data_IF_498825509751
#
_entry.id   IF_498825509751
#
_cell.length_a   1.000
_cell.length_b   1.000
_cell.length_c   1.000
_cell.angle_alpha   90.00
_cell.angle_beta   90.00
_cell.angle_gamma   90.00
#
_symmetry.space_group_name_H-M   'P 1'
#
loop_
_entity.id
_entity.type
_entity.pdbx_description
1 polymer ?
#
# COMPACT_ATOMS: atom_id res chain seq x y z
N UNK A 1 -3.67 22.19 -21.87
CA UNK A 1 -2.44 23.17 -22.09
C UNK A 1 -1.10 22.57 -21.64
N UNK A 2 -0.14 23.48 -22.43
CA UNK A 2 1.20 22.76 -22.31
C UNK A 2 1.71 23.56 -20.61
N UNK A 3 2.77 22.64 -20.22
CA UNK A 3 3.47 22.85 -19.01
C UNK A 3 4.03 24.35 -18.71
N UNK A 4 4.78 24.23 -20.20
CA UNK A 4 5.43 25.93 -20.57
C UNK A 4 4.06 27.71 -20.14
N UNK A 5 2.81 27.03 -20.48
CA UNK A 5 1.60 28.09 -20.92
C UNK A 5 1.53 28.05 -19.11
N UNK A 6 1.87 26.93 -18.02
CA UNK A 6 1.35 26.94 -17.26
C UNK A 6 2.72 27.89 -16.26
N UNK A 7 3.82 27.73 -16.43
CA UNK A 7 4.83 28.30 -16.41
C UNK A 7 4.84 30.04 -16.56
N UNK A 8 4.19 30.54 -17.89
CA UNK A 8 4.39 31.55 -18.44
C UNK A 8 3.41 32.53 -17.34
N UNK A 9 2.12 31.79 -17.14
CA UNK A 9 0.48 32.35 -16.53
C UNK A 9 1.27 32.73 -14.97
N UNK A 10 1.87 32.13 -14.34
CA UNK A 10 2.35 31.71 -13.24
C UNK A 10 3.68 33.23 -13.24
N UNK A 11 4.42 33.40 -14.21
CA UNK A 11 5.39 34.43 -13.99
C UNK A 11 4.47 35.63 -14.36
N UNK A 12 3.75 35.94 -15.45
CA UNK A 12 2.46 36.92 -15.70
C UNK A 12 2.17 37.59 -14.22
N UNK A 13 1.04 36.32 -13.52
CA UNK A 13 0.15 36.39 -12.54
C UNK A 13 1.57 37.26 -10.87
N UNK A 14 2.50 36.86 -11.35
CA UNK A 14 3.70 37.59 -9.73
C UNK A 14 3.99 38.72 -10.29
N UNK A 15 3.95 39.13 -11.40
CA UNK A 15 3.84 41.03 -12.08
C UNK A 15 5.38 40.88 -12.20
N UNK A 16 5.51 42.58 -12.53
CA UNK A 16 6.51 43.01 -13.29
C UNK A 16 8.25 42.59 -12.58
N UNK A 17 9.10 41.79 -13.59
CA UNK A 17 10.36 41.57 -12.71
C UNK A 17 10.73 39.86 -13.40
N UNK A 18 9.64 39.41 -13.59
CA UNK A 18 9.31 37.93 -13.89
C UNK A 18 9.80 37.87 -15.77
N UNK A 19 10.97 37.31 -15.80
CA UNK A 19 11.05 37.58 -17.76
C UNK A 19 10.41 35.61 -17.97
N UNK A 20 9.47 35.95 -18.51
CA UNK A 20 8.87 34.41 -19.33
C UNK A 20 9.74 34.30 -20.51
N UNK A 21 10.74 34.54 -20.94
CA UNK A 21 11.83 34.46 -22.01
C UNK A 21 13.39 33.86 -20.97
N UNK A 22 13.23 34.07 -19.82
CA UNK A 22 14.48 33.21 -19.03
C UNK A 22 14.07 32.01 -18.63
N UNK A 23 15.27 31.05 -19.26
CA UNK A 23 15.47 29.84 -18.47
C UNK A 23 15.23 29.49 -16.91
N UNK A 24 15.56 30.68 -16.14
CA UNK A 24 15.40 30.21 -14.97
C UNK A 24 14.56 30.85 -14.39
N UNK A 25 14.01 31.87 -14.50
CA UNK A 25 12.22 32.05 -14.20
C UNK A 25 11.29 31.30 -14.46
N UNK A 26 11.19 30.51 -15.81
CA UNK A 26 10.59 29.14 -15.83
C UNK A 26 10.87 28.64 -15.11
N UNK A 27 11.98 27.98 -14.54
CA UNK A 27 12.09 26.48 -13.78
C UNK A 27 11.37 27.13 -12.46
N UNK A 28 12.19 28.38 -11.80
CA UNK A 28 11.16 28.74 -10.81
C UNK A 28 9.70 28.46 -11.02
N UNK A 29 8.93 28.62 -12.16
CA UNK A 29 7.62 28.81 -12.08
C UNK A 29 7.21 27.11 -12.18
N UNK A 30 8.28 26.69 -12.81
CA UNK A 30 7.77 25.08 -13.01
C UNK A 30 8.01 24.42 -11.43
N UNK A 31 8.64 24.99 -10.32
CA UNK A 31 8.62 24.31 -9.30
C UNK A 31 7.66 24.86 -8.10
N UNK A 32 7.22 26.06 -8.65
CA UNK A 32 6.50 26.77 -7.83
C UNK A 32 4.63 25.81 -8.01
N UNK A 33 5.01 25.68 -9.43
CA UNK A 33 3.77 24.66 -9.65
C UNK A 33 3.43 23.36 -9.67
N UNK A 34 4.34 22.96 -9.00
CA UNK A 34 4.68 21.58 -8.59
C UNK A 34 4.99 21.27 -7.61
N UNK A 35 4.74 22.47 -6.63
CA UNK A 35 4.32 22.77 -5.17
C UNK A 35 2.58 22.67 -5.13
N UNK A 36 2.24 23.78 -5.64
CA UNK A 36 0.81 23.81 -5.99
C UNK A 36 0.51 22.43 -5.92
N UNK A 37 0.78 21.56 -6.91
CA UNK A 37 0.58 20.36 -7.89
C UNK A 37 0.38 19.57 -6.72
N UNK A 38 1.72 19.43 -5.46
CA UNK A 38 1.70 18.18 -4.68
C UNK A 38 0.65 18.63 -3.39
N UNK A 39 0.67 20.09 -3.24
CA UNK A 39 -0.47 20.50 -2.42
C UNK A 39 -1.55 19.82 -2.62
N UNK A 40 -2.06 20.45 -3.52
CA UNK A 40 -3.41 19.52 -3.78
C UNK A 40 -3.62 18.23 -3.86
N UNK A 41 -3.02 17.52 -3.83
CA UNK A 41 -3.17 15.87 -4.51
C UNK A 41 -2.56 15.20 -2.64
N UNK A 42 -1.99 16.10 -2.01
CA UNK A 42 -1.52 15.64 -0.81
C UNK A 42 -3.08 15.72 0.51
N UNK A 43 -4.03 16.75 -0.19
CA UNK A 43 -4.97 17.40 0.76
C UNK A 43 -6.22 16.78 0.13
N UNK A 44 -6.04 16.56 -0.78
CA UNK A 44 -7.54 16.16 -1.54
C UNK A 44 -7.50 15.21 -2.06
N UNK A 45 -8.66 14.08 -2.13
CA UNK A 45 -8.39 12.47 -2.92
C UNK A 45 -9.59 12.87 -4.24
N UNK A 46 -8.55 13.78 -5.00
CA UNK A 46 -9.33 13.54 -6.63
C UNK A 46 -9.62 12.04 -7.36
N UNK A 47 -10.89 11.85 -7.62
CA UNK A 47 -10.92 10.50 -8.51
C UNK A 47 -9.61 10.71 -9.42
N UNK A 48 -9.18 11.58 -10.52
CA UNK A 48 -8.51 12.24 -11.08
C UNK A 48 -7.09 11.24 -11.15
N UNK A 49 -7.06 11.24 -9.79
CA UNK A 49 -5.28 10.44 -9.86
C UNK A 49 -5.18 8.79 -8.83
N UNK A 50 -6.89 8.58 -9.14
CA UNK A 50 -7.23 7.00 -8.70
C UNK A 50 -6.77 6.24 -9.32
N UNK A 51 -5.94 5.40 -9.24
CA UNK A 51 -5.46 4.03 -10.49
C UNK A 51 -5.96 2.87 -9.96
N UNK A 52 -5.98 2.08 -11.04
CA UNK A 52 -5.99 0.41 -10.84
C UNK A 52 -5.01 -0.16 -10.85
N UNK A 53 -4.47 -0.70 -10.13
CA UNK A 53 -3.56 -2.17 -10.28
C UNK A 53 -3.74 -3.44 -10.18
N UNK A 54 -3.41 -4.32 -10.96
CA UNK A 54 -4.02 -5.61 -11.07
C UNK A 54 -2.22 -6.17 -10.46
N UNK A 55 -2.39 -7.19 -9.59
CA UNK A 55 -1.00 -8.20 -9.40
C UNK A 55 -2.53 -9.91 -9.49
N UNK A 56 -1.72 -10.53 -8.73
CA UNK A 56 -1.32 -11.73 -9.00
C UNK A 56 -0.87 -12.48 -7.40
N UNK A 57 -1.32 -13.13 -6.39
CA UNK A 57 -1.17 -13.83 -5.21
C UNK A 57 -0.39 -15.21 -5.96
N UNK A 58 0.28 -15.66 -4.90
CA UNK A 58 1.16 -16.67 -5.64
C UNK A 58 0.96 -17.42 -3.78
N UNK A 59 0.75 -18.55 -3.88
CA UNK A 59 0.26 -19.75 -3.08
C UNK A 59 1.75 -19.62 -1.76
N UNK A 60 1.51 -19.35 -0.50
CA UNK A 60 2.74 -19.13 0.27
C UNK A 60 3.17 -17.68 0.69
N UNK A 61 2.71 -17.05 -0.18
CA UNK A 61 2.69 -16.10 -0.05
C UNK A 61 2.17 -14.71 0.66
N UNK A 62 2.14 -14.13 1.95
CA UNK A 62 1.55 -13.59 2.27
C UNK A 62 1.68 -12.00 2.07
N UNK A 63 2.50 -11.50 1.65
CA UNK A 63 3.23 -10.05 1.57
C UNK A 63 3.47 -9.91 0.03
N UNK A 64 2.63 -8.51 -0.33
CA UNK A 64 2.90 -7.76 -1.49
C UNK A 64 3.18 -6.52 -1.38
N UNK A 65 4.48 -6.16 -2.00
CA UNK A 65 4.41 -4.65 -2.67
C UNK A 65 3.51 -4.05 -3.09
N UNK A 66 3.25 -2.50 -2.58
CA UNK A 66 2.12 -1.60 -3.55
C UNK A 66 2.99 -1.00 -4.65
N UNK A 67 2.14 -0.53 -5.27
CA UNK A 67 2.95 0.44 -6.43
C UNK A 67 3.81 1.22 -5.90
N UNK A 68 4.80 2.15 -6.28
CA UNK A 68 5.62 2.77 -6.40
C UNK A 68 5.24 3.95 -6.13
N UNK A 69 4.03 4.37 -6.60
CA UNK A 69 3.41 5.63 -7.08
C UNK A 69 2.28 5.77 -5.56
N UNK A 70 2.26 4.59 -4.92
CA UNK A 70 1.17 4.78 -4.24
C UNK A 70 0.93 5.55 -2.93
N UNK A 71 -0.28 6.50 -3.15
CA UNK A 71 -0.21 7.54 -1.79
C UNK A 71 -1.10 7.64 -0.96
N UNK A 72 -2.36 5.97 -0.65
CA UNK A 72 -3.22 5.92 0.04
C UNK A 72 -4.04 4.48 -0.73
N UNK A 73 -5.02 3.93 0.09
CA UNK A 73 -5.53 3.24 -0.57
C UNK A 73 -7.36 3.15 0.12
N UNK A 74 -7.94 2.74 -1.48
CA UNK A 74 -9.23 2.92 -1.94
C UNK A 74 -10.13 1.30 -1.48
N UNK A 75 -9.56 0.38 -2.66
CA UNK A 75 -10.19 -0.98 -2.53
C UNK A 75 -9.03 -1.84 -2.81
N UNK A 76 -9.10 -2.74 -1.99
CA UNK A 76 -8.33 -4.54 -2.58
C UNK A 76 -9.68 -5.12 -3.21
N UNK A 77 -9.95 -6.19 -3.70
CA UNK A 77 -10.75 -6.82 -4.50
C UNK A 77 -9.88 -7.98 -4.95
N UNK A 78 -10.19 -9.16 -4.78
CA UNK A 78 -10.03 -10.54 -5.51
C UNK A 78 -10.93 -10.60 -7.17
N UNK A 79 -10.36 -9.97 -7.75
CA UNK A 79 -11.05 -10.09 -9.42
C UNK A 79 -11.30 -11.82 -9.09
N UNK A 80 -10.81 -13.09 -9.34
CA UNK A 80 -10.90 -13.93 -9.21
C UNK A 80 -12.64 -14.80 -8.53
N UNK A 81 -12.56 -14.05 -7.72
CA UNK A 81 -14.03 -14.40 -6.87
C UNK A 81 -15.03 -13.26 -6.39
N UNK A 82 -14.89 -12.25 -7.21
CA UNK A 82 -15.26 -11.02 -7.04
C UNK A 82 -15.45 -10.56 -5.67
N UNK A 83 -14.84 -10.52 -4.71
CA UNK A 83 -14.88 -10.24 -2.89
C UNK A 83 -13.88 -9.29 -2.71
N UNK A 84 -14.50 -8.35 -2.43
CA UNK A 84 -13.65 -7.06 -1.79
C UNK A 84 -12.83 -7.52 -0.29
N UNK A 85 -11.50 -7.52 -0.26
CA UNK A 85 -10.75 -7.60 0.98
C UNK A 85 -11.05 -6.63 2.53
N UNK A 86 -11.70 -7.27 3.37
CA UNK A 86 -11.58 -6.31 4.33
C UNK A 86 -10.20 -5.52 5.37
N UNK A 87 -10.39 -4.24 5.36
CA UNK A 87 -9.00 -3.73 5.50
C UNK A 87 -9.09 -3.79 7.26
N UNK A 88 -8.11 -4.23 7.90
CA UNK A 88 -7.49 -4.75 9.23
C UNK A 88 -6.54 -3.98 9.71
N UNK A 89 -6.75 -3.36 10.89
CA UNK A 89 -5.67 -2.72 11.29
C UNK A 89 -4.41 -3.33 11.74
N UNK A 90 -2.79 -3.17 11.87
CA UNK A 90 -1.96 -4.32 12.09
C UNK A 90 -2.10 -5.04 12.99
N UNK A 91 -2.72 -4.27 14.38
CA UNK A 91 -3.02 -4.81 15.64
C UNK A 91 -4.34 -5.88 15.36
N UNK A 92 -5.18 -5.43 14.98
CA UNK A 92 -6.73 -6.32 14.22
C UNK A 92 -6.07 -7.37 13.62
N UNK A 93 -4.77 -7.32 12.60
CA UNK A 93 -4.73 -8.42 11.74
C UNK A 93 -4.16 -9.08 12.33
N UNK A 94 -3.23 -8.93 13.20
CA UNK A 94 -2.48 -9.69 14.12
C UNK A 94 -3.33 -10.78 15.46
N UNK A 95 -4.25 -10.48 15.40
CA UNK A 95 -5.52 -10.68 16.70
C UNK A 95 -6.14 -12.01 15.97
N UNK A 96 -6.61 -11.56 14.62
CA UNK A 96 -7.65 -12.03 13.91
C UNK A 96 -6.85 -13.41 12.83
N UNK A 97 -5.77 -13.55 12.60
CA UNK A 97 -5.15 -14.39 12.13
C UNK A 97 -4.39 -15.16 13.39
N UNK A 98 -5.52 -15.89 14.01
CA UNK A 98 -5.54 -16.53 15.10
C UNK A 98 -4.71 -18.38 14.22
N UNK A 99 -3.57 -18.58 15.11
CA UNK A 99 -3.17 -19.97 14.86
C UNK A 99 -3.97 -21.01 14.55
N UNK A 100 -3.97 -22.24 14.09
CA UNK A 100 -4.27 -23.31 14.71
C UNK A 100 -3.48 -24.03 15.02
N UNK A 101 -3.57 -25.12 16.46
CA UNK A 101 -2.92 -25.83 16.70
C UNK A 101 -3.65 -27.04 16.57
N UNK A 102 -2.17 -28.33 15.90
CA UNK A 102 -2.64 -29.73 15.31
C UNK A 102 -2.07 -30.63 16.45
N UNK A 103 -2.38 -31.61 17.22
CA UNK A 103 -1.91 -32.71 18.19
C UNK A 103 -2.10 -34.07 17.55
N UNK A 104 -1.32 -34.78 17.67
CA UNK A 104 -0.93 -36.13 17.56
C UNK A 104 -0.82 -36.09 15.82
N UNK A 105 -0.43 -35.49 15.36
CA UNK A 105 -0.47 -35.64 14.11
C UNK A 105 0.68 -36.31 13.00
N UNK A 106 -0.04 -37.89 12.41
CA UNK A 106 1.50 -39.48 12.20
C UNK A 106 1.82 -38.71 10.74
N UNK A 107 3.35 -39.02 11.50
CA UNK A 107 3.90 -39.01 9.95
C UNK A 107 4.44 -40.81 9.95
N UNK A 108 5.03 -41.25 8.97
CA UNK A 108 6.19 -42.31 8.84
C UNK A 108 7.25 -41.90 8.63
N UNK A 109 8.65 -41.61 8.80
CA UNK A 109 10.05 -41.51 8.95
C UNK A 109 10.24 -42.17 7.73
N UNK A 110 10.88 -41.19 7.37
CA UNK A 110 12.05 -42.10 5.96
C UNK A 110 13.70 -41.35 5.79
N UNK A 111 14.56 -41.96 6.15
CA UNK A 111 15.63 -41.61 6.87
C UNK A 111 16.28 -40.65 5.55
N UNK A 112 16.53 -39.21 6.06
CA UNK A 112 17.32 -38.31 5.07
C UNK A 112 16.30 -37.69 4.21
N UNK A 113 15.14 -38.66 3.90
CA UNK A 113 13.86 -37.74 3.16
C UNK A 113 12.98 -36.74 3.81
N UNK A 114 12.44 -35.66 3.34
CA UNK A 114 11.62 -34.80 4.04
C UNK A 114 10.47 -35.38 3.50
N UNK A 115 9.34 -35.50 4.56
CA UNK A 115 8.46 -35.91 4.58
C UNK A 115 7.21 -34.76 5.05
N UNK A 116 6.20 -34.95 3.88
CA UNK A 116 4.96 -33.88 4.11
C UNK A 116 4.64 -33.65 4.90
N UNK A 117 3.64 -33.12 6.21
CA UNK A 117 2.96 -32.62 6.96
C UNK A 117 1.68 -32.10 6.59
N UNK A 118 0.28 -32.49 6.92
CA UNK A 118 -0.50 -32.04 6.74
C UNK A 118 -0.81 -30.12 6.66
N UNK A 119 0.02 -29.69 7.21
CA UNK A 119 0.00 -28.12 6.79
C UNK A 119 1.10 -27.77 6.81
N UNK A 120 1.24 -26.58 5.65
CA UNK A 120 2.29 -25.80 5.82
C UNK A 120 2.17 -24.88 6.52
N UNK A 121 3.23 -23.46 6.63
CA UNK A 121 3.48 -22.50 6.90
C UNK A 121 3.17 -22.46 8.67
N UNK A 122 4.23 -23.88 9.01
CA UNK A 122 4.31 -23.84 10.37
C UNK A 122 4.79 -22.94 11.24
N UNK A 123 4.36 -22.62 12.55
CA UNK A 123 5.13 -21.52 13.25
C UNK A 123 6.23 -22.00 13.61
N UNK A 124 7.22 -21.63 13.26
CA UNK A 124 8.61 -21.82 13.82
C UNK A 124 8.53 -21.98 15.72
N UNK A 125 9.45 -23.20 16.23
CA UNK A 125 9.79 -23.54 17.15
C UNK A 125 8.36 -23.99 17.78
N UNK A 126 7.18 -24.01 17.12
CA UNK A 126 6.42 -24.82 17.51
C UNK A 126 6.05 -25.97 17.95
N UNK A 127 6.78 -26.73 17.32
CA UNK A 127 6.93 -28.75 16.90
C UNK A 127 6.92 -29.03 18.25
N UNK A 128 6.71 -30.18 18.66
CA UNK A 128 7.17 -31.33 19.53
C UNK A 128 7.01 -32.70 18.80
N UNK A 129 7.68 -33.50 18.94
CA UNK A 129 8.01 -34.57 17.81
C UNK A 129 8.13 -36.20 18.80
N UNK A 130 7.55 -36.76 18.73
CA UNK A 130 7.38 -37.78 20.39
C UNK A 130 7.04 -39.38 19.42
N UNK A 131 7.29 -40.21 20.23
CA UNK A 131 7.04 -41.54 19.41
C UNK A 131 5.57 -42.28 19.88
N UNK A 132 4.82 -41.60 20.56
CA UNK A 132 3.35 -41.84 21.20
C UNK A 132 2.41 -40.39 21.35
N UNK A 133 1.20 -40.60 21.47
CA UNK A 133 0.10 -39.60 22.02
C UNK A 133 0.39 -38.71 23.07
N UNK A 134 1.02 -39.94 23.92
CA UNK A 134 1.68 -39.28 25.57
C UNK A 134 2.62 -38.24 25.75
N UNK A 135 3.57 -38.39 24.61
CA UNK A 135 4.65 -37.81 24.68
C UNK A 135 5.57 -38.60 25.55
N UNK A 136 6.14 -39.90 25.76
CA UNK A 136 6.64 -40.49 26.41
C UNK A 136 8.21 -39.96 26.12
N UNK A 137 8.45 -40.61 24.92
CA UNK A 137 9.65 -39.88 24.45
C UNK A 137 10.06 -38.99 23.36
N UNK A 138 10.43 -37.70 23.65
CA UNK A 138 10.24 -36.39 23.00
C UNK A 138 12.14 -36.49 21.94
N UNK A 139 11.49 -36.28 20.90
CA UNK A 139 12.82 -35.96 20.50
C UNK A 139 13.54 -34.49 19.63
N UNK A 140 15.13 -34.57 19.36
CA UNK A 140 15.25 -32.77 19.67
C UNK A 140 15.68 -32.62 18.48
N UNK A 141 15.06 -31.41 17.95
CA UNK A 141 15.28 -30.94 16.77
C UNK A 141 16.89 -30.51 16.34
N UNK A 142 17.51 -30.66 15.46
CA UNK A 142 18.30 -30.44 14.53
C UNK A 142 19.45 -31.62 15.18
N UNK A 143 18.93 -32.44 15.82
CA UNK A 143 19.67 -33.75 16.30
C UNK A 143 18.80 -34.86 15.68
N UNK A 144 17.80 -35.51 16.15
CA UNK A 144 17.04 -36.28 15.50
C UNK A 144 16.08 -35.66 14.10
N UNK A 145 15.72 -34.84 13.87
CA UNK A 145 15.32 -33.94 12.92
C UNK A 145 15.45 -32.98 12.53
N UNK A 146 15.08 -32.14 11.17
CA UNK A 146 15.03 -31.17 11.02
C UNK A 146 13.91 -30.70 10.11
N UNK A 147 13.19 -29.10 10.58
CA UNK A 147 12.41 -28.82 10.01
C UNK A 147 12.00 -27.93 8.48
N UNK A 148 11.44 -27.86 7.51
CA UNK A 148 10.69 -26.74 7.00
C UNK A 148 9.67 -26.03 7.32
N UNK A 149 9.63 -24.99 7.89
CA UNK A 149 8.53 -24.36 8.35
C UNK A 149 8.02 -24.01 7.52
N UNK A 150 8.30 -23.66 6.18
CA UNK A 150 7.46 -22.71 4.91
C UNK A 150 6.76 -24.03 4.24
N UNK A 151 7.44 -25.14 4.05
CA UNK A 151 7.09 -26.15 3.22
C UNK A 151 6.07 -26.75 4.26
N UNK A 152 6.33 -27.28 5.19
CA UNK A 152 5.37 -27.80 6.32
C UNK A 152 6.08 -29.38 6.12
N UNK A 153 7.72 -29.31 6.22
CA UNK A 153 8.18 -30.91 6.04
C UNK A 153 8.73 -31.21 7.07
N UNK A 154 9.23 -32.04 7.32
CA UNK A 154 9.81 -33.13 8.56
C UNK A 154 11.16 -33.87 7.68
N UNK A 155 12.31 -33.81 7.96
CA UNK A 155 13.51 -34.68 7.46
C UNK A 155 13.88 -35.29 8.77
N UNK A 156 13.38 -36.84 9.29
CA UNK A 156 14.64 -37.68 10.13
C UNK A 156 16.24 -37.54 9.63
N UNK A 157 16.72 -37.45 10.57
CA UNK A 157 18.67 -37.92 10.26
C UNK A 157 18.24 -39.21 10.48
N UNK A 158 18.99 -39.81 9.41
CA UNK A 158 19.44 -41.10 9.73
C UNK A 158 20.60 -41.63 10.57
N UNK A 159 21.18 -40.99 11.16
CA UNK A 159 22.23 -41.38 11.81
C UNK A 159 21.83 -41.37 13.45
N UNK A 160 20.74 -41.08 14.13
CA UNK A 160 19.70 -40.33 15.09
C UNK A 160 18.98 -41.63 15.81
N UNK A 161 18.09 -41.11 17.15
CA UNK A 161 17.36 -41.79 17.93
C UNK A 161 16.29 -42.11 17.01
N UNK A 162 15.71 -41.76 16.48
CA UNK A 162 14.41 -41.96 15.24
C UNK A 162 14.59 -43.56 14.17
N UNK A 163 14.00 -44.13 14.41
CA UNK A 163 13.99 -45.14 13.47
C UNK A 163 13.57 -45.39 11.99
N UNK A 164 13.59 -45.73 11.20
CA UNK A 164 13.08 -45.58 9.45
C UNK A 164 12.43 -46.54 9.64
N UNK A 165 10.82 -45.90 8.73
CA UNK A 165 9.80 -46.71 8.21
C UNK A 165 8.67 -46.79 9.44
N UNK A 166 8.70 -45.54 10.66
CA UNK A 166 8.33 -46.12 11.91
C UNK A 166 7.59 -44.64 11.60
N UNK A 167 6.48 -44.98 12.41
CA UNK A 167 5.05 -43.74 13.03
C UNK A 167 5.57 -42.76 13.77
N UNK A 168 5.38 -41.32 13.83
CA UNK A 168 6.01 -40.56 14.60
C UNK A 168 4.82 -39.59 14.90
N UNK A 169 4.25 -38.96 16.31
CA UNK A 169 3.62 -37.93 16.36
C UNK A 169 4.11 -36.53 16.45
N UNK A 170 3.54 -35.56 16.07
CA UNK A 170 3.75 -34.11 15.78
C UNK A 170 2.49 -33.84 16.37
N UNK A 171 2.90 -32.89 17.19
CA UNK A 171 2.23 -31.72 17.40
C UNK A 171 2.63 -30.26 17.36
N UNK A 172 2.05 -29.48 16.38
CA UNK A 172 2.55 -27.73 16.11
C UNK A 172 1.53 -26.86 15.94
N UNK A 173 1.99 -25.51 15.67
CA UNK A 173 0.83 -24.64 15.00
C UNK A 173 1.20 -24.23 13.80
N UNK A 174 0.23 -23.43 13.37
CA UNK A 174 0.26 -23.19 11.44
C UNK A 174 -0.93 -22.31 11.48
N UNK A 175 -0.71 -21.54 10.61
CA UNK A 175 -1.44 -20.63 10.05
C UNK A 175 -1.89 -21.21 9.19
N UNK A 176 -3.50 -21.10 8.49
CA UNK A 176 -4.07 -21.88 7.84
C UNK A 176 -3.87 -20.77 6.29
N UNK A 177 -3.65 -21.32 5.52
CA UNK A 177 -3.86 -20.90 3.92
C UNK A 177 -5.08 -21.06 3.80
N UNK A 178 -5.25 -20.28 2.49
CA UNK A 178 -6.72 -20.20 2.16
C UNK A 178 -6.81 -19.05 1.08
N UNK A 179 -7.86 -19.02 0.46
CA UNK A 179 -8.37 -17.56 0.34
C UNK A 179 -8.50 -16.35 0.50
N UNK A 180 -7.72 -15.62 0.60
CA UNK A 180 -7.64 -14.17 1.07
C UNK A 180 -8.91 -13.23 0.86
N UNK A 181 -9.35 -13.37 2.79
CA UNK A 181 -10.33 -12.23 3.03
C UNK A 181 -10.14 -10.55 3.17
N UNK A 182 -8.89 -11.04 4.30
CA UNK A 182 -8.90 -9.52 4.71
C UNK A 182 -7.35 -9.54 4.70
N UNK A 183 -6.54 -8.39 4.81
CA UNK A 183 -5.79 -8.02 4.62
C UNK A 183 -5.24 -6.27 5.76
N UNK A 184 -3.97 -6.35 5.68
CA UNK A 184 -3.03 -5.23 6.35
C UNK A 184 -2.37 -4.48 5.58
N UNK A 185 -2.33 -2.86 5.46
CA UNK A 185 -1.14 -2.18 5.22
C UNK A 185 -0.27 -1.87 5.96
N UNK A 186 0.83 -2.04 6.02
CA UNK A 186 2.40 -2.04 6.70
C UNK A 186 3.32 -1.13 5.83
N UNK A 187 4.35 -0.33 6.85
CA UNK A 187 5.22 -0.14 6.05
C UNK A 187 6.85 -0.85 6.36
N UNK A 188 6.81 -1.05 5.04
CA UNK A 188 8.12 -2.07 5.17
C UNK A 188 9.71 -0.81 5.27
N UNK A 189 10.02 -0.58 6.29
CA UNK A 189 11.13 0.47 6.66
C UNK A 189 12.41 -0.20 6.01
N UNK A 190 12.84 -1.43 5.64
CA UNK A 190 13.83 -1.60 4.81
C UNK A 190 13.88 -1.40 3.91
N UNK A 191 12.65 -1.83 2.99
CA UNK A 191 13.31 -1.67 1.20
C UNK A 191 12.27 -0.02 1.53
N UNK A 192 11.89 0.84 2.10
CA UNK A 192 10.78 2.23 2.18
C UNK A 192 9.99 2.06 1.69
N UNK A 193 9.08 1.22 1.47
CA UNK A 193 7.80 1.27 0.39
C UNK A 193 6.41 0.41 1.37
N UNK A 194 5.29 0.54 1.14
CA UNK A 194 3.87 0.30 1.19
C UNK A 194 3.87 -1.18 1.18
N UNK A 195 3.51 -2.13 1.93
CA UNK A 195 3.12 -3.79 1.54
C UNK A 195 1.96 -4.37 2.53
N UNK A 196 1.02 -4.87 1.37
CA UNK A 196 -0.26 -5.20 1.77
C UNK A 196 0.05 -6.86 2.43
N UNK A 197 0.02 -7.14 3.30
CA UNK A 197 -0.59 -8.65 3.97
C UNK A 197 -1.41 -8.79 4.03
N UNK A 198 -1.94 -10.39 3.55
CA UNK A 198 -3.27 -11.02 3.09
C UNK A 198 -3.39 -12.54 4.29
N UNK A 199 -4.32 -12.39 4.60
CA UNK A 199 -5.14 -13.35 5.42
C UNK A 199 -6.10 -14.08 4.97
N UNK A 200 -6.46 -15.21 4.59
CA UNK A 200 -5.37 -16.17 5.10
C UNK A 200 -4.38 -16.02 4.21
N UNK A 201 -3.13 -16.93 4.49
CA UNK A 201 -2.35 -16.83 3.31
C UNK A 201 -2.74 -17.54 2.10
N UNK A 202 -2.40 -16.96 1.02
CA UNK A 202 -2.86 -17.82 -0.46
C UNK A 202 -2.40 -19.10 -0.14
N UNK A 203 -3.50 -19.75 -0.68
CA UNK A 203 -3.01 -21.35 -1.09
C UNK A 203 -2.95 -21.69 -2.93
N UNK A 204 -3.33 -20.44 -3.84
CA UNK A 204 -2.99 -20.41 -4.72
C UNK A 204 -3.14 -19.70 -5.97
N UNK A 205 -3.41 -18.81 -6.90
CA UNK A 205 -2.60 -17.86 -7.65
C UNK A 205 -4.69 -17.20 -7.71
N UNK A 206 -4.65 -16.44 -6.86
CA UNK A 206 -5.68 -15.39 -6.95
C UNK A 206 -5.43 -13.97 -8.01
N UNK A 207 -6.19 -13.39 -8.62
CA UNK A 207 -5.98 -11.85 -9.53
C UNK A 207 -6.79 -10.99 -8.34
N UNK A 208 -5.88 -10.24 -7.90
CA UNK A 208 -6.22 -9.27 -6.94
C UNK A 208 -6.10 -7.83 -7.80
N UNK A 209 -7.01 -6.88 -7.38
CA UNK A 209 -7.08 -5.56 -8.10
C UNK A 209 -6.84 -4.35 -7.29
N UNK A 210 -6.11 -3.37 -6.90
CA UNK A 210 -6.12 -2.42 -6.01
C UNK A 210 -6.15 -1.12 -6.50
N UNK A 211 -7.43 -0.42 -6.43
CA UNK A 211 -7.74 0.97 -6.87
C UNK A 211 -7.22 1.89 -5.52
N UNK A 212 -6.29 2.65 -5.37
CA UNK A 212 -5.56 3.53 -4.75
C UNK A 212 -5.42 5.04 -5.73
N UNK A 213 -5.29 6.00 -4.64
CA UNK A 213 -4.96 7.32 -5.40
C UNK A 213 -3.16 7.35 -5.66
N UNK A 214 -2.84 7.70 -6.60
CA UNK A 214 -1.60 7.34 -7.16
C UNK A 214 -0.81 8.92 -6.53
N UNK A 215 0.41 9.22 -6.26
CA UNK A 215 1.71 10.06 -6.09
C UNK A 215 1.63 10.88 -7.65
N UNK A 216 1.15 12.14 -7.86
CA UNK A 216 1.11 12.42 -9.64
C UNK A 216 2.28 12.96 -10.00
N UNK A 217 2.93 12.05 -10.67
CA UNK A 217 4.39 12.59 -11.56
C UNK A 217 4.40 14.27 -11.26
N UNK A 218 5.72 14.41 -11.03
CA UNK A 218 5.77 15.95 -11.19
C UNK A 218 5.66 16.60 -12.50
N UNK A 219 5.45 17.82 -13.06
CA UNK A 219 5.13 18.59 -14.24
C UNK A 219 6.38 18.34 -14.37
N UNK A 220 7.07 18.16 -15.40
CA UNK A 220 8.24 18.74 -16.43
C UNK A 220 7.97 19.70 -17.67
N UNK A 221 9.06 20.30 -18.25
CA UNK A 221 9.17 21.19 -18.85
C UNK A 221 8.38 20.70 -20.22
N UNK A 222 8.73 19.76 -20.96
CA UNK A 222 7.31 18.77 -22.15
C UNK A 222 6.19 18.56 -21.64
N UNK A 223 5.53 18.93 -22.18
CA UNK A 223 3.86 18.64 -22.21
C UNK A 223 3.54 17.30 -21.60
N UNK A 224 3.27 17.57 -20.42
CA UNK A 224 2.30 16.59 -19.46
C UNK A 224 0.78 16.80 -19.87
N UNK A 225 0.08 15.96 -20.36
CA UNK A 225 -0.88 15.80 -20.31
C UNK A 225 -1.91 16.13 -18.81
N UNK A 226 -1.87 17.46 -18.68
CA UNK A 226 -2.70 17.92 -17.44
C UNK A 226 -4.07 18.01 -17.84
N UNK A 227 -4.60 17.97 -16.53
CA UNK A 227 -5.78 17.45 -16.75
C UNK A 227 -6.59 19.57 -16.66
N UNK A 228 -7.71 19.51 -17.97
CA UNK A 228 -7.63 21.35 -18.32
C UNK A 228 -8.49 21.41 -16.76
N UNK A 229 -9.14 20.91 -16.00
CA UNK A 229 -10.25 22.07 -14.58
C UNK A 229 -8.86 21.82 -13.71
N UNK A 230 -7.83 21.52 -13.69
CA UNK A 230 -6.68 21.75 -12.48
C UNK A 230 -5.70 23.01 -13.08
N UNK A 231 -5.67 23.02 -14.56
CA UNK A 231 -4.63 24.06 -14.82
C UNK A 231 -4.49 25.13 -14.11
N UNK A 232 -5.70 25.90 -14.00
CA UNK A 232 -6.24 27.38 -13.21
C UNK A 232 -5.73 26.87 -11.69
N UNK A 233 -6.14 26.06 -10.99
CA UNK A 233 -5.42 25.98 -9.94
C UNK A 233 -4.08 25.77 -9.44
N UNK A 234 -3.16 25.12 -10.79
CA UNK A 234 -2.18 25.19 -10.79
C UNK A 234 -1.07 26.70 -11.40
N UNK A 235 -2.13 27.21 -11.93
CA UNK A 235 -1.24 28.47 -11.80
C UNK A 235 -1.70 29.78 -10.77
N UNK A 236 -2.76 29.47 -10.16
CA UNK A 236 -3.42 30.49 -8.83
C UNK A 236 -2.59 29.78 -7.86
N UNK A 237 -2.08 28.81 -7.60
CA UNK A 237 -1.25 28.04 -6.91
C UNK A 237 0.11 28.09 -7.37
N UNK A 238 0.76 28.58 -8.15
CA UNK A 238 2.67 28.48 -8.60
C UNK A 238 2.41 30.32 -7.95
N UNK A 239 1.57 30.83 -8.66
CA UNK A 239 1.58 32.68 -7.96
C UNK A 239 1.48 32.42 -6.77
N UNK A 240 0.89 31.71 -5.65
CA UNK A 240 0.68 31.70 -4.25
C UNK A 240 1.92 31.08 -3.72
N UNK A 241 2.27 30.12 -4.27
CA UNK A 241 3.63 29.55 -3.51
C UNK A 241 4.99 30.70 -4.33
N UNK A 242 4.59 31.30 -5.12
CA UNK A 242 5.77 31.96 -5.80
C UNK A 242 6.00 33.45 -5.13
N UNK A 243 4.38 34.00 -4.58
CA UNK A 243 4.78 35.05 -3.85
C UNK A 243 5.32 35.07 -2.57
N UNK A 244 5.21 33.75 -1.58
CA UNK A 244 5.39 33.30 -0.78
C UNK A 244 6.88 33.12 -0.74
N UNK A 245 7.89 32.87 -1.52
CA UNK A 245 9.54 32.91 -1.95
C UNK A 245 9.55 34.61 -2.34
N UNK A 246 9.01 35.40 -3.18
CA UNK A 246 9.40 36.38 -3.29
C UNK A 246 9.51 37.77 -3.07
N UNK A 247 7.77 37.78 -2.74
CA UNK A 247 7.74 39.18 -1.32
C UNK A 247 7.64 38.42 -0.26
N UNK A 248 7.82 40.06 0.73
CA UNK A 248 7.80 40.12 2.48
C UNK A 248 6.68 39.48 3.20
N UNK A 249 7.03 38.59 3.90
CA UNK A 249 5.87 38.10 4.28
C UNK A 249 4.74 38.80 4.73
N UNK A 250 4.60 40.14 5.11
CA UNK A 250 3.96 41.57 5.71
C UNK A 250 2.77 41.93 4.19
N UNK A 251 3.19 41.30 3.06
CA UNK A 251 2.86 41.97 1.53
C UNK A 251 0.69 40.97 1.77
N UNK A 252 0.09 42.67 1.50
CA UNK A 252 -1.27 42.35 1.55
C UNK A 252 -1.81 41.24 0.19
N UNK A 253 -0.56 41.50 -0.50
CA UNK A 253 -0.91 40.36 -2.25
C UNK A 253 -0.61 38.88 -1.56
N UNK A 254 -0.31 38.55 -0.52
CA UNK A 254 -0.22 37.42 -0.38
C UNK A 254 -1.36 36.72 0.06
N UNK A 255 -2.31 37.61 0.62
CA UNK A 255 -3.49 37.00 1.12
C UNK A 255 -4.47 36.97 -0.17
N UNK A 256 -4.28 37.90 -0.75
CA UNK A 256 -4.91 37.50 -1.84
C UNK A 256 -4.53 36.44 -2.94
N UNK A 257 -3.51 36.29 -2.71
CA UNK A 257 -2.88 34.99 -3.80
C UNK A 257 -3.44 34.09 -3.31
N UNK A 258 -3.40 33.56 -1.72
CA UNK A 258 -3.70 32.68 -0.95
C UNK A 258 -5.31 32.36 -1.15
N UNK A 259 -5.93 33.31 -1.29
CA UNK A 259 -8.31 33.13 -1.08
C UNK A 259 -8.28 32.73 -2.40
N UNK A 260 -7.31 33.20 -3.96
CA UNK A 260 -8.33 33.17 -5.26
C UNK A 260 -7.14 31.48 -5.18
N UNK A 261 -6.59 30.95 -4.68
CA UNK A 261 -6.00 29.95 -5.02
C UNK A 261 -6.41 28.28 -4.06
N UNK A 262 -7.43 29.30 -2.81
CA UNK A 262 -8.41 28.48 -2.42
C UNK A 262 -9.69 28.17 -2.82
N UNK A 263 -9.74 29.41 -3.62
CA UNK A 263 -11.27 29.15 -4.41
C UNK A 263 -11.24 28.49 -5.66
N UNK A 264 -10.60 28.23 -6.39
CA UNK A 264 -9.73 27.67 -7.08
C UNK A 264 -9.94 25.58 -6.80
N UNK A 265 -9.22 25.39 -5.84
CA UNK A 265 -9.26 24.30 -5.32
C UNK A 265 -10.46 24.24 -4.83
N UNK A 266 -11.67 25.17 -4.54
CA UNK A 266 -13.46 24.61 -4.08
C UNK A 266 -13.92 24.71 -5.60
N UNK A 267 -13.51 24.96 -6.92
CA UNK A 267 -14.20 25.25 -7.81
C UNK A 267 -13.87 23.43 -8.44
N UNK A 268 -12.62 23.61 -8.41
CA UNK A 268 -12.08 22.07 -8.51
C UNK A 268 -12.41 20.77 -7.60
N UNK A 269 -13.02 21.14 -6.86
CA UNK A 269 -13.50 20.04 -6.12
C UNK A 269 -15.08 19.58 -6.37
N UNK A 270 -15.63 21.05 -6.57
CA UNK A 270 -16.81 20.88 -6.81
C UNK A 270 -17.04 20.13 -8.52
N UNK A 271 -16.31 20.59 -9.05
CA UNK A 271 -16.50 19.46 -10.58
C UNK A 271 -15.97 18.07 -10.50
N UNK A 272 -14.89 17.58 -9.35
CA UNK A 272 -14.68 16.54 -9.01
C UNK A 272 -15.97 15.61 -8.60
N UNK A 273 -16.46 16.62 -7.92
CA UNK A 273 -18.16 16.28 -7.14
C UNK A 273 -19.37 15.60 -8.23
N UNK A 274 -19.47 16.67 -9.52
CA UNK A 274 -19.99 16.60 -10.42
C UNK A 274 -19.88 15.38 -11.34
N UNK A 275 -18.73 14.60 -11.45
CA UNK A 275 -18.45 13.75 -11.88
C UNK A 275 -18.92 12.53 -11.03
N UNK A 276 -19.78 11.97 -9.71
CA UNK A 276 -20.32 11.20 -9.14
C UNK A 276 -21.58 10.91 -10.39
N UNK A 277 -22.10 9.99 -10.31
CA UNK A 277 -23.09 9.67 -10.98
C UNK A 277 -24.37 9.90 -9.75
N UNK A 278 -25.32 10.38 -10.67
CA UNK A 278 -26.31 10.61 -9.55
C UNK A 278 -27.11 9.26 -8.60
N UNK A 279 -26.99 9.31 -7.56
CA UNK A 279 -27.38 7.64 -6.71
C UNK A 279 -26.53 7.04 -6.39
N UNK A 280 -24.86 7.46 -6.64
CA UNK A 280 -24.13 6.37 -5.94
C UNK A 280 -23.75 7.44 -4.61
N UNK A 281 -24.19 7.06 -3.42
CA UNK A 281 -23.57 7.43 -1.94
C UNK A 281 -22.44 7.05 -1.82
N UNK A 282 -21.00 7.80 -2.72
CA UNK A 282 -19.65 7.65 -1.87
C UNK A 282 -19.76 8.30 -0.83
N UNK A 283 -19.02 7.21 0.55
CA UNK A 283 -18.40 7.58 1.78
C UNK A 283 -17.74 8.14 1.52
N UNK A 284 -17.40 9.92 1.39
CA UNK A 284 -16.28 10.95 0.89
C UNK A 284 -16.19 11.05 2.71
N UNK A 285 -15.05 10.03 3.32
CA UNK A 285 -14.84 10.58 4.44
C UNK A 285 -14.30 11.38 4.61
N UNK A 286 -14.38 12.74 4.79
CA UNK A 286 -13.46 13.63 5.27
C UNK A 286 -13.29 14.00 6.46
N UNK A 287 -11.96 14.19 6.45
CA UNK A 287 -11.38 14.22 8.31
C UNK A 287 -12.04 15.36 8.48
N UNK A 288 -12.88 15.30 9.67
CA UNK A 288 -13.61 16.59 10.65
C UNK A 288 -12.35 17.81 10.52
N UNK A 289 -11.47 17.09 10.14
CA UNK A 289 -9.97 18.64 10.93
C UNK A 289 -9.92 19.65 8.97
N UNK A 290 -10.70 18.87 7.90
CA UNK A 290 -10.41 19.75 6.97
C UNK A 290 -10.75 21.27 7.11
N UNK A 291 -11.95 21.20 7.80
CA UNK A 291 -13.00 22.25 7.69
C UNK A 291 -12.54 23.31 9.09
N UNK A 292 -11.48 23.10 9.64
CA UNK A 292 -11.56 24.21 11.00
C UNK A 292 -10.21 24.84 10.63
N UNK A 293 -9.50 24.42 9.26
CA UNK A 293 -8.40 25.28 8.95
C UNK A 293 -8.65 26.34 8.05
N UNK A 294 -10.16 26.56 7.06
CA UNK A 294 -10.41 27.43 6.06
C UNK A 294 -11.09 28.45 6.51
N UNK A 295 -11.05 28.61 7.79
CA UNK A 295 -11.98 30.33 7.96
C UNK A 295 -10.79 31.11 8.56
#
# INVERSE_FOLDING_TARGET
>A
MSTSTIQANVLYGLGEGMNVADATSLTYALRWANAAYRNIFTKYRFRHIQKRSIFRTAAGQQTYQAPSDFMGFLTLKDESNDTVLQQLTPEEFSRQVAPVAITDEVFTSDDGVAVALGNPSIIQYSETVADDTDHTTVYTRDTDYTMDYTAGTITVDAAEAMDDATDYYIDYVYYPDGKPDTFCLEYDVTNGKYVFRVSPTPDAIYIASLVYPAIPTALSGSANSIWTQLEYCLERGGVYFGSLELMDGSDPKIGIFKSEYSDAIKDLMRLDMELVPKGQTIPIRMRKTDYQDAN
#
